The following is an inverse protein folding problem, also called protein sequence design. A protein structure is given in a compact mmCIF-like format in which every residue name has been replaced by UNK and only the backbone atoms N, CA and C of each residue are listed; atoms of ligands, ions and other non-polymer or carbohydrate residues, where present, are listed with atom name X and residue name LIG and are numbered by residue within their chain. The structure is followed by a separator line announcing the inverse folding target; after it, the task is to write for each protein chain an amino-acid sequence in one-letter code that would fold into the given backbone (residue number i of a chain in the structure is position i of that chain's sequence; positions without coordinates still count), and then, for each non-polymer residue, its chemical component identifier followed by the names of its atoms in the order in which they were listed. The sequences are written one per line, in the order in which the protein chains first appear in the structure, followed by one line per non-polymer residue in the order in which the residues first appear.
data_IF_098968275359
#
_entry.id   IF_098968275359
#
_cell.length_a   1.000
_cell.length_b   1.000
_cell.length_c   1.000
_cell.angle_alpha   90.00
_cell.angle_beta   90.00
_cell.angle_gamma   90.00
#
_symmetry.space_group_name_H-M   'P 1'
#
loop_
_entity.id
_entity.type
_entity.pdbx_description
1 polymer ?
#
# COMPACT_ATOMS: atom_id res chain seq x y z
N UNK A 1 0.20 11.63 19.11
CA UNK A 1 -0.06 13.23 18.41
C UNK A 1 1.20 12.83 17.77
N UNK A 2 0.13 12.58 15.87
CA UNK A 2 0.72 12.04 14.52
C UNK A 2 -0.41 12.20 13.47
N UNK A 3 -0.77 13.73 13.60
CA UNK A 3 -2.00 14.15 13.04
C UNK A 3 -2.37 13.58 11.32
N UNK A 4 -3.13 12.92 11.15
CA UNK A 4 -3.73 12.09 9.89
C UNK A 4 -4.07 14.26 9.21
N UNK A 5 -3.35 14.74 9.06
CA UNK A 5 -3.18 16.08 8.19
C UNK A 5 -2.34 15.48 6.67
N UNK A 6 -3.39 15.87 6.06
CA UNK A 6 -4.37 16.12 5.50
C UNK A 6 -4.95 15.14 4.18
N UNK A 7 -6.13 14.31 4.62
CA UNK A 7 -6.58 13.43 4.04
C UNK A 7 -7.06 13.55 2.71
N UNK A 8 -7.85 14.86 3.02
CA UNK A 8 -7.78 15.60 1.82
C UNK A 8 -6.92 15.55 0.65
N UNK A 9 -6.08 16.04 0.45
CA UNK A 9 -5.31 15.67 -0.25
C UNK A 9 -4.86 14.46 -0.67
N UNK A 10 -5.09 13.74 -0.07
CA UNK A 10 -4.83 12.32 -0.88
C UNK A 10 -6.00 12.00 -1.74
N UNK A 11 -7.34 12.79 -1.95
CA UNK A 11 -8.47 12.71 -2.47
C UNK A 11 -8.23 12.72 -3.52
N UNK A 12 -8.77 11.58 -4.54
CA UNK A 12 -8.67 11.62 -5.99
C UNK A 12 -9.73 13.01 -6.53
N UNK A 13 -9.20 13.82 -7.62
CA UNK A 13 -9.28 15.15 -8.52
C UNK A 13 -10.88 15.14 -8.63
N UNK A 14 -11.48 13.55 -8.78
CA UNK A 14 -12.93 13.86 -9.00
C UNK A 14 -13.97 13.70 -8.27
N UNK A 15 -12.85 13.87 -6.74
CA UNK A 15 -14.25 14.51 -5.51
C UNK A 15 -14.28 16.16 -5.52
N UNK A 16 -13.47 16.70 -6.06
CA UNK A 16 -13.10 18.46 -6.14
C UNK A 16 -13.00 18.72 -4.40
N UNK A 17 -12.37 17.64 -3.49
CA UNK A 17 -12.25 17.98 -2.31
C UNK A 17 -13.71 17.90 -1.64
N UNK A 18 -14.72 17.68 -2.22
CA UNK A 18 -16.06 17.25 -1.59
C UNK A 18 -15.80 15.81 -0.86
N UNK A 19 -15.34 15.21 0.49
CA UNK A 19 -15.40 14.24 1.08
C UNK A 19 -15.86 14.78 2.74
N UNK A 20 -16.22 13.40 3.19
CA UNK A 20 -16.81 13.40 4.25
C UNK A 20 -15.23 13.62 5.11
N UNK A 21 -14.78 14.31 6.04
CA UNK A 21 -13.19 14.32 6.75
C UNK A 21 -13.64 13.04 7.51
N UNK A 22 -14.56 12.76 8.49
CA UNK A 22 -14.63 11.35 9.45
C UNK A 22 -14.71 10.29 8.65
N UNK A 23 -15.26 10.28 7.57
CA UNK A 23 -15.38 8.94 6.51
C UNK A 23 -14.00 8.73 5.80
N UNK A 24 -12.96 9.95 5.02
CA UNK A 24 -12.61 9.40 4.90
C UNK A 24 -11.33 9.04 6.06
N UNK A 25 -11.28 9.76 7.40
CA UNK A 25 -10.31 8.98 8.09
C UNK A 25 -10.64 7.39 8.19
N UNK A 26 -11.97 7.20 8.70
CA UNK A 26 -12.39 5.81 9.23
C UNK A 26 -11.88 5.08 7.93
N UNK A 27 -12.16 5.44 6.44
CA UNK A 27 -11.52 4.74 5.15
C UNK A 27 -9.95 4.46 5.46
N UNK A 28 -9.19 5.42 5.34
CA UNK A 28 -7.84 5.44 5.76
C UNK A 28 -7.66 4.79 6.78
N UNK A 29 -7.88 4.89 7.58
CA UNK A 29 -7.16 3.48 8.90
C UNK A 29 -8.03 2.30 8.23
N UNK A 30 -8.71 1.82 7.44
CA UNK A 30 -8.73 0.63 7.49
C UNK A 30 -8.12 -0.09 6.24
N UNK A 31 -8.05 1.21 5.17
CA UNK A 31 -7.45 0.49 4.21
C UNK A 31 -5.30 0.39 5.18
N UNK A 32 -4.84 1.36 6.13
CA UNK A 32 -3.53 0.72 6.21
C UNK A 32 -3.78 -0.35 7.28
N UNK A 33 -4.85 -0.72 7.74
CA UNK A 33 -4.97 -2.13 8.27
C UNK A 33 -4.86 -3.29 7.14
N UNK A 34 -5.99 -3.54 6.42
CA UNK A 34 -5.88 -4.09 5.02
C UNK A 34 -5.07 -4.63 4.56
N UNK A 35 -3.63 -3.37 4.52
CA UNK A 35 -2.34 -3.62 3.70
C UNK A 35 -1.20 -4.42 4.99
N UNK A 36 -1.62 -4.60 5.78
CA UNK A 36 -0.85 -5.43 6.87
C UNK A 36 0.10 -6.84 6.26
N UNK A 37 1.33 -6.91 6.79
CA UNK A 37 1.72 -7.96 6.01
C UNK A 37 1.63 -9.60 7.00
N UNK A 38 1.20 -9.42 8.57
CA UNK A 38 0.59 -10.36 8.95
C UNK A 38 -0.55 -10.31 8.82
N UNK A 39 -0.90 -11.85 8.41
CA UNK A 39 -3.02 -12.13 7.64
C UNK A 39 -3.71 -11.72 9.48
N UNK A 40 -2.78 -12.08 10.51
CA UNK A 40 -3.76 -11.55 11.79
C UNK A 40 -3.87 -10.52 11.72
N UNK A 41 -3.20 -9.37 11.94
CA UNK A 41 -3.58 -8.34 11.78
C UNK A 41 -4.56 -7.48 11.18
N UNK A 42 -4.94 -8.27 10.01
CA UNK A 42 -5.59 -7.73 9.09
C UNK A 42 -7.41 -7.76 9.75
N UNK A 43 -8.30 -7.03 9.43
CA UNK A 43 -9.37 -7.04 10.28
C UNK A 43 -10.18 -7.67 9.08
N UNK A 44 -11.29 -8.82 10.32
CA UNK A 44 -12.21 -9.39 9.49
C UNK A 44 -13.61 -8.34 8.61
N UNK A 45 -13.50 -9.07 7.59
CA UNK A 45 -15.30 -8.15 6.73
C UNK A 45 -15.84 -7.92 7.36
N UNK A 46 -16.42 -8.42 8.46
CA UNK A 46 -17.26 -7.69 9.45
C UNK A 46 -16.37 -6.52 10.16
N UNK A 47 -15.55 -6.37 10.86
CA UNK A 47 -14.85 -5.17 11.06
C UNK A 47 -14.94 -3.89 10.32
N UNK A 48 -14.30 -4.41 8.99
CA UNK A 48 -14.18 -3.34 8.11
C UNK A 48 -15.22 -2.91 7.91
N UNK A 49 -16.46 -3.35 7.69
CA UNK A 49 -18.13 -2.66 7.44
C UNK A 49 -17.96 -1.98 8.91
N UNK A 50 -17.56 -2.63 9.53
CA UNK A 50 -18.15 -1.70 11.13
C UNK A 50 -17.57 -0.41 10.98
N UNK A 51 -16.35 -0.77 10.88
CA UNK A 51 -15.56 0.90 10.68
C UNK A 51 -15.97 1.65 9.81
N UNK A 52 -16.19 0.93 8.38
CA UNK A 52 -16.75 2.49 7.23
C UNK A 52 -17.72 2.52 7.79
N UNK A 53 -18.98 2.06 8.05
CA UNK A 53 -20.40 2.40 8.57
C UNK A 53 -20.03 3.29 9.94
N UNK A 54 -18.80 3.29 10.76
CA UNK A 54 -18.86 4.25 11.67
C UNK A 54 -19.52 3.69 13.07
N UNK A 55 -19.94 1.97 13.33
CA UNK A 55 -20.10 1.85 14.60
C UNK A 55 -19.12 0.80 15.22
N UNK A 56 -17.75 1.06 14.84
CA UNK A 56 -16.37 0.83 15.38
C UNK A 56 -15.49 1.76 14.98
N UNK A 57 -14.38 1.79 15.60
CA UNK A 57 -13.37 2.54 15.57
C UNK A 57 -11.94 1.17 15.61
N UNK A 58 -11.31 1.48 14.78
CA UNK A 58 -9.59 0.95 14.78
C UNK A 58 -8.38 2.11 15.29
N UNK A 59 -7.84 1.08 15.99
CA UNK A 59 -6.86 2.21 16.43
C UNK A 59 -5.62 2.70 15.11
N UNK A 60 -4.64 3.57 15.26
CA UNK A 60 -3.62 3.72 14.12
C UNK A 60 -3.32 2.27 14.25
N UNK A 61 -2.75 1.80 12.56
CA UNK A 61 -2.34 0.48 12.56
C UNK A 61 -1.21 1.00 12.08
N UNK A 62 0.13 -0.19 12.69
CA UNK A 62 1.58 -0.05 13.04
C UNK A 62 2.02 0.54 11.07
N UNK A 63 3.39 1.01 10.64
CA UNK A 63 4.03 1.29 9.52
C UNK A 63 4.15 0.07 9.08
N UNK A 64 3.68 -0.36 7.84
CA UNK A 64 4.59 -1.62 7.24
C UNK A 64 5.50 -1.77 7.28
N UNK A 65 6.07 -2.69 6.90
CA UNK A 65 7.58 -2.59 6.69
C UNK A 65 7.88 -2.34 5.59
N UNK A 66 7.32 -2.14 4.54
CA UNK A 66 7.60 -2.26 3.35
C UNK A 66 7.55 -0.87 3.21
N UNK A 67 6.60 0.05 3.75
CA UNK A 67 7.12 1.60 3.60
C UNK A 67 7.97 2.64 4.22
N UNK A 68 8.24 1.69 5.20
CA UNK A 68 9.73 1.86 6.05
C UNK A 68 10.62 1.40 5.35
N UNK A 69 10.78 0.32 4.33
CA UNK A 69 12.04 0.21 3.57
C UNK A 69 11.89 1.34 2.43
N UNK A 70 11.10 1.96 1.94
CA UNK A 70 10.67 3.03 1.09
C UNK A 70 11.46 4.31 1.32
N UNK A 71 11.03 4.63 2.85
CA UNK A 71 11.71 5.65 3.49
C UNK A 71 13.18 5.86 3.53
N UNK A 72 13.71 4.70 3.46
CA UNK A 72 15.03 4.50 4.14
C UNK A 72 16.09 4.39 2.60
N UNK A 73 15.14 4.40 1.19
CA UNK A 73 15.93 4.51 0.23
C UNK A 73 16.01 6.10 -0.35
N UNK A 74 17.41 6.07 -0.70
CA UNK A 74 17.73 7.63 -1.55
C UNK A 74 16.93 7.67 -2.41
N UNK A 75 15.75 8.69 -2.60
CA UNK A 75 15.14 9.02 -3.88
C UNK A 75 15.94 8.96 -4.79
N UNK A 76 17.00 9.20 -5.23
CA UNK A 76 17.82 8.81 -6.39
C UNK A 76 17.39 7.97 -6.94
N UNK A 77 17.61 6.69 -6.42
CA UNK A 77 17.33 4.94 -6.62
C UNK A 77 16.06 4.88 -7.92
N UNK A 78 15.62 5.94 -7.54
CA UNK A 78 13.83 5.19 -8.42
C UNK A 78 14.01 6.69 -9.91
N UNK A 79 14.73 5.93 -10.58
CA UNK A 79 14.66 5.83 -12.50
C UNK A 79 14.00 4.98 -12.74
N UNK A 80 12.39 5.10 -13.20
CA UNK A 80 11.87 4.10 -14.04
C UNK A 80 12.48 4.11 -15.28
N UNK A 81 13.12 2.91 -15.49
CA UNK A 81 14.29 2.61 -16.43
C UNK A 81 13.51 2.91 -18.06
N UNK A 82 12.89 3.85 -18.55
CA UNK A 82 12.62 3.85 -19.81
C UNK A 82 13.44 2.98 -20.89
N UNK A 83 13.40 2.11 -20.76
CA UNK A 83 14.26 1.18 -21.76
C UNK A 83 13.61 1.47 -23.15
N UNK A 84 14.26 2.38 -23.97
CA UNK A 84 13.82 3.12 -25.15
C UNK A 84 15.17 2.23 -26.08
N UNK A 85 14.08 1.16 -27.31
CA UNK A 85 15.38 0.20 -28.15
C UNK A 85 16.23 -0.87 -28.09
N UNK A 86 15.22 -1.54 -28.48
CA UNK A 86 16.42 -2.51 -28.58
C UNK A 86 15.37 -4.00 -28.87
N UNK A 87 15.05 -4.75 -30.55
CA UNK A 87 14.28 -6.11 -30.38
C UNK A 87 14.55 -7.06 -30.02
N UNK A 88 13.65 -7.52 -29.00
CA UNK A 88 12.92 -8.80 -28.57
C UNK A 88 11.35 -8.88 -28.68
N UNK A 89 10.79 -9.30 -29.36
CA UNK A 89 9.08 -10.03 -29.30
C UNK A 89 8.85 -10.84 -27.95
N UNK A 90 8.87 -9.84 -27.34
CA UNK A 90 7.94 -10.43 -25.64
C UNK A 90 6.55 -10.73 -25.82
N UNK A 91 5.96 -11.58 -25.99
CA UNK A 91 4.87 -12.42 -25.47
C UNK A 91 4.07 -11.89 -24.26
N UNK A 92 3.40 -10.91 -24.09
CA UNK A 92 2.38 -10.58 -22.70
C UNK A 92 1.87 -11.93 -21.96
N UNK A 93 3.22 -12.12 -20.90
CA UNK A 93 2.83 -13.08 -19.61
C UNK A 93 3.48 -12.70 -18.58
N UNK A 94 4.25 -12.04 -18.71
CA UNK A 94 5.39 -11.61 -17.44
C UNK A 94 5.16 -10.13 -16.96
N UNK A 95 4.18 -9.78 -16.17
CA UNK A 95 3.91 -8.29 -15.45
C UNK A 95 4.62 -8.98 -13.73
N UNK A 96 5.63 -8.66 -13.84
CA UNK A 96 6.33 -8.97 -12.56
C UNK A 96 5.11 -8.43 -11.18
N UNK A 97 4.37 -9.49 -10.90
CA UNK A 97 3.59 -9.35 -9.22
C UNK A 97 4.65 -8.39 -8.32
N UNK A 98 4.07 -7.27 -8.21
CA UNK A 98 4.68 -6.71 -7.26
C UNK A 98 4.27 -7.84 -5.87
N UNK A 99 5.25 -7.90 -4.70
CA UNK A 99 4.96 -8.56 -3.41
C UNK A 99 5.61 -9.90 -3.70
N UNK A 100 6.92 -10.66 -4.34
CA UNK A 100 7.83 -11.83 -3.33
C UNK A 100 8.91 -10.99 -2.38
N UNK A 101 8.67 -10.95 -1.28
CA UNK A 101 9.64 -10.64 -0.36
C UNK A 101 9.81 -12.70 0.05
N UNK A 102 10.81 -13.17 -0.82
CA UNK A 102 10.99 -14.10 -0.21
C UNK A 102 12.44 -14.28 -0.97
N UNK A 103 13.73 -14.07 -0.10
CA UNK A 103 15.12 -14.22 0.07
C UNK A 103 15.01 -16.03 -0.18
N UNK A 104 14.85 -16.61 -1.40
CA UNK A 104 15.53 -17.79 -1.60
C UNK A 104 16.68 -18.04 -2.30
N UNK A 105 17.35 -18.02 -0.78
CA UNK A 105 19.07 -18.66 -1.65
C UNK A 105 19.01 -19.98 -2.92
N UNK A 106 19.66 -19.95 -3.43
CA UNK A 106 19.16 -20.70 -4.55
C UNK A 106 20.47 -21.14 -4.21
N UNK A 107 20.69 -22.97 -3.60
CA UNK A 107 21.84 -23.72 -3.38
C UNK A 107 22.47 -23.69 -4.69
N UNK A 108 23.61 -23.92 -4.98
CA UNK A 108 23.94 -24.50 -6.02
C UNK A 108 24.03 -26.35 -5.63
N UNK A 109 23.75 -27.14 -6.58
CA UNK A 109 23.84 -28.79 -6.51
C UNK A 109 23.93 -28.90 -8.14
N UNK A 110 24.95 -29.75 -7.98
CA UNK A 110 26.27 -30.67 -8.98
C UNK A 110 25.64 -30.29 -10.43
#
# INVERSE_FOLDING_TARGET
MGSMTDAISLLDYRFEGQADKDELGRACKVACWCIQDDEKDRPTMRQVVQVLEGVSDVGISPMPWFLQRLTELPIEAINYEKTTSGSDSFSCTDVPSAFQPQIRSCSKEM
#
